data_IF_357396046443
#
_entry.id   IF_357396046443
#
_cell.length_a   1.000
_cell.length_b   1.000
_cell.length_c   1.000
_cell.angle_alpha   90.00
_cell.angle_beta   90.00
_cell.angle_gamma   90.00
#
_symmetry.space_group_name_H-M   'P 1'
#
loop_
_entity.id
_entity.type
_entity.pdbx_description
1 polymer ?
#
# COMPACT_ATOMS: atom_id res chain seq x y z
N UNK A 1 -7.77 -15.44 12.26
CA UNK A 1 -6.63 -14.73 11.75
C UNK A 1 -7.42 -14.86 10.20
N UNK A 2 -8.76 -14.46 9.91
CA UNK A 2 -8.89 -14.56 8.53
C UNK A 2 -8.67 -13.63 7.96
N UNK A 3 -8.75 -11.91 8.48
CA UNK A 3 -8.08 -10.83 7.83
C UNK A 3 -7.10 -10.55 7.07
N UNK A 4 -5.81 -11.32 7.52
CA UNK A 4 -4.86 -11.63 6.87
C UNK A 4 -4.25 -12.42 6.09
N UNK A 5 -4.76 -13.26 6.31
CA UNK A 5 -5.17 -14.34 5.03
C UNK A 5 -5.44 -14.10 3.45
N UNK A 6 -6.60 -13.26 3.79
CA UNK A 6 -8.02 -12.48 2.92
C UNK A 6 -6.93 -11.57 1.91
N UNK A 7 -6.13 -11.06 2.33
CA UNK A 7 -5.44 -9.87 2.38
C UNK A 7 -3.99 -9.92 1.44
N UNK A 8 -3.42 -11.60 1.86
CA UNK A 8 -2.37 -11.87 0.85
C UNK A 8 -3.22 -12.53 -0.41
N UNK A 9 -4.37 -13.29 0.08
CA UNK A 9 -5.29 -13.75 -1.03
C UNK A 9 -4.91 -12.53 -2.35
N UNK A 10 -5.95 -11.41 -1.53
CA UNK A 10 -6.04 -10.09 -2.64
C UNK A 10 -4.80 -9.76 -3.15
N UNK A 11 -3.61 -9.31 -2.31
CA UNK A 11 -2.42 -9.19 -3.03
C UNK A 11 -1.91 -9.83 -4.44
N UNK A 12 -1.73 -11.28 -3.72
CA UNK A 12 -1.37 -12.61 -5.27
C UNK A 12 -2.37 -12.08 -6.54
N UNK A 13 -3.66 -11.87 -6.11
CA UNK A 13 -4.83 -11.61 -7.23
C UNK A 13 -4.69 -10.57 -7.95
N UNK A 14 -4.23 -9.53 -7.38
CA UNK A 14 -3.95 -7.79 -7.48
C UNK A 14 -2.67 -7.65 -8.64
N UNK A 15 -1.31 -8.39 -8.37
CA UNK A 15 -0.53 -8.61 -8.87
C UNK A 15 -0.41 -9.61 -10.19
N UNK A 16 -1.27 -10.47 -10.17
CA UNK A 16 -1.44 -11.11 -11.78
C UNK A 16 -2.23 -10.80 -12.73
N UNK A 17 -3.40 -9.37 -12.00
CA UNK A 17 -3.99 -8.83 -12.96
C UNK A 17 -4.02 -7.28 -13.72
N UNK A 18 -2.26 -6.80 -13.35
CA UNK A 18 -1.95 -5.31 -13.83
C UNK A 18 -3.01 -4.37 -12.46
N UNK A 19 -3.70 -4.88 -11.63
CA UNK A 19 -4.74 -3.89 -11.08
C UNK A 19 -3.28 -3.97 -9.84
N UNK A 20 -2.72 -2.73 -10.63
CA UNK A 20 -1.74 -2.30 -9.42
C UNK A 20 -2.21 -1.12 -8.69
N UNK A 21 -3.52 -0.66 -9.11
CA UNK A 21 -4.25 0.73 -8.13
C UNK A 21 -4.68 -0.34 -6.68
N UNK A 22 -5.38 -1.10 -7.42
CA UNK A 22 -5.98 -2.27 -6.23
C UNK A 22 -4.51 -3.01 -5.30
N UNK A 23 -3.44 -3.20 -5.75
CA UNK A 23 -2.43 -3.55 -5.10
C UNK A 23 -2.20 -2.73 -3.95
N UNK A 24 -1.63 -1.03 -4.59
CA UNK A 24 -1.46 0.16 -3.87
C UNK A 24 -2.81 0.16 -3.01
N UNK A 25 -4.07 0.02 -2.98
CA UNK A 25 -4.94 0.42 -2.19
C UNK A 25 -5.43 -0.72 -0.77
N UNK A 26 -4.58 -1.86 -0.95
CA UNK A 26 -4.88 -2.94 0.35
C UNK A 26 -3.31 -2.65 1.05
N UNK A 27 -2.67 -2.37 0.00
CA UNK A 27 -1.12 -1.82 1.00
C UNK A 27 -1.05 -0.52 1.87
N UNK A 28 -1.45 0.41 1.48
CA UNK A 28 -2.35 1.80 1.97
C UNK A 28 -3.29 1.37 3.27
N UNK A 29 -4.36 0.11 3.09
CA UNK A 29 -4.78 -0.07 4.29
C UNK A 29 -4.07 -0.82 5.52
N UNK A 30 -2.82 -1.66 4.94
CA UNK A 30 -2.62 -2.38 5.89
C UNK A 30 -1.45 -1.46 6.57
N UNK A 31 -0.70 -0.44 6.00
CA UNK A 31 -0.02 0.74 6.49
C UNK A 31 -0.19 1.64 7.04
N UNK A 32 -1.61 1.83 6.80
CA UNK A 32 -2.23 2.71 8.30
C UNK A 32 -2.32 1.59 9.12
N UNK A 33 -2.72 0.90 9.46
CA UNK A 33 -2.70 -0.37 10.82
C UNK A 33 -1.29 -0.44 11.32
N UNK A 34 -0.59 -0.60 10.40
CA UNK A 34 0.75 -0.54 11.43
C UNK A 34 1.41 0.42 11.68
N UNK A 35 1.11 1.34 10.79
CA UNK A 35 1.52 3.25 11.52
C UNK A 35 0.73 3.51 13.07
N UNK A 36 -0.42 3.06 13.36
CA UNK A 36 -1.20 3.13 14.72
C UNK A 36 -0.64 2.43 15.93
N UNK A 37 0.07 0.99 15.02
CA UNK A 37 0.50 0.20 16.20
C UNK A 37 2.23 0.90 16.09
N UNK A 38 2.89 1.90 15.96
CA UNK A 38 3.35 2.41 15.88
C UNK A 38 5.10 1.49 15.09
N UNK A 39 4.76 0.90 14.22
CA UNK A 39 5.77 -0.11 13.33
C UNK A 39 5.74 1.23 11.84
N UNK A 40 6.22 1.86 11.93
CA UNK A 40 6.75 2.83 11.08
C UNK A 40 7.51 2.64 9.83
N UNK A 41 8.45 1.87 10.56
CA UNK A 41 9.86 1.49 9.55
C UNK A 41 9.21 0.34 8.61
N UNK A 42 8.31 -0.80 8.82
CA UNK A 42 7.66 -1.64 8.45
C UNK A 42 6.82 -1.15 7.83
N UNK A 43 5.84 -0.20 7.70
CA UNK A 43 4.76 0.68 7.11
C UNK A 43 5.09 1.37 6.14
N UNK A 44 6.74 2.16 5.83
CA UNK A 44 7.69 2.74 4.82
C UNK A 44 7.89 1.64 3.54
N UNK A 45 8.65 0.48 4.23
CA UNK A 45 9.13 -0.66 3.35
C UNK A 45 8.23 -1.54 2.53
N UNK A 46 7.03 -1.42 2.96
CA UNK A 46 5.79 -1.43 2.27
C UNK A 46 5.71 -1.13 1.50
N UNK A 47 5.21 0.05 1.88
CA UNK A 47 4.54 0.87 0.42
C UNK A 47 5.59 1.58 -0.13
N UNK A 48 6.64 2.29 -0.12
CA UNK A 48 7.67 2.88 -0.46
C UNK A 48 7.88 2.06 -2.16
N UNK A 49 8.45 0.73 -1.99
CA UNK A 49 8.25 -0.06 -3.37
C UNK A 49 6.96 -0.25 -4.15
N UNK A 50 5.88 -0.12 -3.30
CA UNK A 50 5.01 -0.32 -4.24
C UNK A 50 4.58 1.04 -5.33
N UNK A 51 4.72 2.05 -4.31
CA UNK A 51 4.61 3.66 -5.01
C UNK A 51 5.47 3.73 -5.96
N UNK A 52 6.68 3.35 -5.52
CA UNK A 52 7.92 3.48 -6.90
C UNK A 52 7.25 2.46 -8.47
N UNK A 53 6.62 1.72 -8.16
CA UNK A 53 6.64 1.24 -9.55
C UNK A 53 5.33 1.62 -10.51
N UNK A 54 4.78 2.64 -9.66
CA UNK A 54 3.87 4.36 -10.90
C UNK A 54 4.95 4.79 -11.24
N UNK A 55 4.92 4.53 -12.81
CA UNK A 55 5.35 5.77 -13.70
C UNK A 55 4.75 7.26 -13.81
N UNK A 56 3.02 6.75 -13.82
CA UNK A 56 2.17 7.85 -14.30
C UNK A 56 1.28 7.64 -13.23
N UNK A 57 0.12 8.67 -13.48
CA UNK A 57 -1.26 8.57 -12.69
C UNK A 57 -1.08 9.03 -10.98
N UNK A 58 0.21 9.56 -10.76
CA UNK A 58 0.20 10.65 -9.50
C UNK A 58 -1.00 11.35 -9.27
N UNK A 59 -1.58 12.14 -9.72
CA UNK A 59 -3.24 12.65 -10.23
C UNK A 59 -3.85 12.10 -9.45
N UNK A 60 -4.14 10.81 -9.77
CA UNK A 60 -5.43 9.87 -8.93
C UNK A 60 -5.62 9.92 -7.59
N UNK A 61 -6.71 9.94 -6.74
CA UNK A 61 -6.48 10.08 -5.27
C UNK A 61 -6.04 8.98 -5.03
N UNK A 62 -5.35 7.76 -5.29
CA UNK A 62 -4.85 6.30 -4.39
C UNK A 62 -3.21 7.11 -4.49
N UNK A 63 -2.76 7.40 -5.76
CA UNK A 63 -1.52 7.54 -5.73
C UNK A 63 -1.18 9.21 -4.34
N UNK A 64 -2.20 10.39 -4.67
CA UNK A 64 -1.96 11.13 -3.71
C UNK A 64 -1.87 10.89 -2.50
N UNK A 65 -2.29 9.96 -1.93
CA UNK A 65 -2.73 9.17 -0.38
C UNK A 65 -1.67 8.56 -0.37
N UNK A 66 -1.26 7.88 -1.41
CA UNK A 66 0.07 6.69 -0.81
C UNK A 66 1.17 7.87 -0.41
N UNK A 67 1.09 9.23 -1.42
CA UNK A 67 2.18 9.81 -0.91
C UNK A 67 2.29 10.48 0.38
N UNK A 68 0.99 11.03 0.33
CA UNK A 68 0.93 11.79 1.97
C UNK A 68 1.00 10.53 3.13
N UNK A 69 0.86 9.38 3.16
CA UNK A 69 1.26 8.46 3.68
C UNK A 69 3.02 8.33 4.23
N UNK A 70 3.48 7.76 3.24
CA UNK A 70 4.49 8.09 2.99
C UNK A 70 5.50 9.19 3.88
N UNK A 71 5.27 10.47 3.68
CA UNK A 71 5.34 11.36 4.41
C UNK A 71 5.47 11.56 5.47
N UNK A 72 4.25 10.58 6.31
CA UNK A 72 3.83 10.67 7.37
C UNK A 72 4.60 9.32 8.50
N UNK A 73 5.10 9.02 7.28
CA UNK A 73 6.25 7.74 8.09
C UNK A 73 7.82 8.50 7.32
N UNK A 74 8.08 9.37 7.65
CA UNK A 74 9.30 9.83 8.15
C UNK A 74 9.70 10.69 9.02
#
# INVERSE_FOLDING_TARGET
>A
MEAEASLVQALELARKQRARSFELRVAMSMVRLWRDRGKRNEARELLAPIYNRFTEGFDTRDLKEAKALLEELT
#
